data_IF_077117345427
#
_entry.id   IF_077117345427
#
_cell.length_a   1.000
_cell.length_b   1.000
_cell.length_c   1.000
_cell.angle_alpha   90.00
_cell.angle_beta   90.00
_cell.angle_gamma   90.00
#
_symmetry.space_group_name_H-M   'P 1'
#
loop_
_entity.id
_entity.type
_entity.pdbx_description
1 polymer ?
#
# COMPACT_ATOMS: atom_id res chain seq x y z
N UNK A 1 20.12 -2.40 -27.03
CA UNK A 1 19.45 -3.22 -25.64
C UNK A 1 19.34 -1.92 -24.47
N UNK A 2 17.96 -2.08 -24.14
CA UNK A 2 17.96 -1.10 -22.14
C UNK A 2 18.86 -1.44 -21.38
N UNK A 3 19.60 -0.32 -21.00
CA UNK A 3 20.37 -0.68 -19.80
C UNK A 3 19.88 -0.19 -18.91
N UNK A 4 19.80 -1.30 -17.47
CA UNK A 4 19.16 -1.15 -16.07
C UNK A 4 19.65 0.43 -15.89
N UNK A 5 18.13 0.63 -14.96
CA UNK A 5 18.57 2.21 -14.17
C UNK A 5 19.45 2.33 -13.52
N UNK A 6 20.01 1.61 -12.69
CA UNK A 6 21.08 1.41 -11.51
C UNK A 6 22.43 2.52 -12.46
N UNK A 7 23.00 1.53 -13.55
CA UNK A 7 23.56 1.64 -15.06
C UNK A 7 23.62 2.76 -16.05
N UNK A 8 22.46 3.79 -15.72
CA UNK A 8 21.92 4.31 -16.71
C UNK A 8 23.09 5.56 -16.51
N UNK A 9 23.89 6.07 -17.94
CA UNK A 9 24.62 7.23 -17.53
C UNK A 9 24.25 8.47 -18.25
N UNK A 10 23.51 9.36 -17.38
CA UNK A 10 22.86 10.52 -17.47
C UNK A 10 24.26 11.32 -18.40
N UNK A 11 23.84 12.12 -19.44
CA UNK A 11 24.97 12.66 -19.94
C UNK A 11 24.59 14.17 -20.28
N UNK A 12 25.24 14.86 -19.57
CA UNK A 12 25.29 16.66 -19.22
C UNK A 12 25.02 17.24 -20.89
N UNK A 13 23.93 17.86 -20.65
CA UNK A 13 23.87 18.71 -22.32
C UNK A 13 24.88 20.17 -22.39
N UNK A 14 25.49 20.95 -21.66
CA UNK A 14 26.34 21.43 -21.36
C UNK A 14 27.67 21.03 -21.29
N UNK A 15 28.50 20.55 -21.53
CA UNK A 15 29.92 20.14 -20.92
C UNK A 15 30.45 18.55 -21.76
N UNK A 16 31.23 19.65 -23.07
CA UNK A 16 31.99 18.59 -23.42
C UNK A 16 32.55 17.40 -23.13
N UNK A 17 33.33 17.21 -21.89
CA UNK A 17 33.55 16.39 -20.82
C UNK A 17 32.98 14.62 -20.91
N UNK A 18 33.57 13.64 -21.55
CA UNK A 18 32.67 12.85 -21.82
C UNK A 18 32.68 11.75 -19.93
N UNK A 19 32.57 12.85 -19.43
CA UNK A 19 32.12 12.57 -17.55
C UNK A 19 30.82 11.98 -17.58
N UNK A 20 30.23 11.17 -17.50
CA UNK A 20 28.55 10.35 -17.47
C UNK A 20 28.40 10.31 -16.05
N UNK A 21 27.19 10.57 -15.88
CA UNK A 21 26.70 10.60 -14.38
C UNK A 21 26.48 9.29 -13.96
N UNK A 22 27.30 8.78 -12.96
CA UNK A 22 26.32 7.30 -12.98
C UNK A 22 26.01 7.29 -11.37
N UNK A 23 24.93 6.39 -11.34
CA UNK A 23 24.24 6.32 -9.84
C UNK A 23 25.27 5.96 -8.72
N UNK A 24 25.04 6.43 -7.95
CA UNK A 24 25.76 6.00 -6.69
C UNK A 24 25.57 4.50 -6.26
N UNK A 25 26.43 3.91 -5.71
CA UNK A 25 26.53 2.57 -5.59
C UNK A 25 25.40 1.99 -4.25
N UNK A 26 25.47 3.02 -3.11
CA UNK A 26 24.80 3.03 -2.25
C UNK A 26 23.45 3.11 -2.39
N UNK A 27 22.81 4.04 -3.14
CA UNK A 27 21.58 4.07 -3.54
C UNK A 27 20.86 2.93 -3.69
N UNK A 28 21.51 2.07 -4.42
CA UNK A 28 21.14 0.64 -4.98
C UNK A 28 20.87 -0.07 -3.50
N UNK A 29 21.32 -0.01 -2.86
CA UNK A 29 21.06 -1.02 -1.27
C UNK A 29 20.58 -0.29 -0.67
N UNK A 30 20.07 0.79 -0.34
CA UNK A 30 19.44 2.02 0.08
C UNK A 30 18.01 1.18 -0.08
N UNK A 31 17.31 1.68 -1.37
CA UNK A 31 16.30 0.64 -1.85
C UNK A 31 15.32 -0.25 -1.24
N UNK A 32 16.81 -1.31 -1.73
CA UNK A 32 16.11 -2.44 -1.03
C UNK A 32 15.96 -2.84 -0.01
N UNK A 33 16.81 -1.76 1.59
CA UNK A 33 16.27 -1.94 2.60
C UNK A 33 15.32 -0.54 3.12
N UNK A 34 14.95 0.19 2.41
CA UNK A 34 13.65 1.00 2.72
C UNK A 34 12.27 0.47 1.92
N UNK A 35 12.46 -0.81 0.61
CA UNK A 35 11.13 -1.37 0.31
C UNK A 35 10.74 -2.41 1.13
N UNK A 36 12.15 -3.25 2.08
CA UNK A 36 12.10 -4.27 2.91
C UNK A 36 11.18 -3.50 3.92
N UNK A 37 12.00 -2.25 4.40
CA UNK A 37 11.29 -1.33 5.63
C UNK A 37 9.52 -1.48 5.23
N UNK A 38 9.61 -0.90 4.63
CA UNK A 38 7.97 -0.14 4.08
C UNK A 38 7.20 -1.46 3.97
N UNK A 39 7.27 -2.66 3.08
CA UNK A 39 6.56 -3.71 3.63
C UNK A 39 6.19 -4.23 4.84
N UNK A 40 7.26 -4.33 5.91
CA UNK A 40 7.44 -4.52 7.29
C UNK A 40 6.10 -3.77 7.99
N UNK A 41 6.33 -2.72 7.54
CA UNK A 41 5.94 -1.59 8.54
C UNK A 41 4.43 -1.40 8.30
N UNK A 42 4.06 -2.00 6.43
CA UNK A 42 2.74 -1.88 6.28
C UNK A 42 1.72 -3.05 6.84
N UNK A 43 2.63 -4.18 7.07
CA UNK A 43 2.19 -5.49 7.48
C UNK A 43 1.76 -5.21 9.38
N UNK A 44 2.88 -4.57 9.69
CA UNK A 44 2.73 -4.32 11.07
C UNK A 44 1.34 -3.47 11.54
N UNK A 45 1.43 -2.25 10.79
CA UNK A 45 0.35 -1.67 10.88
C UNK A 45 -1.35 -1.94 10.42
N UNK A 46 -1.11 -2.93 9.31
CA UNK A 46 -2.46 -3.70 9.32
C UNK A 46 -2.49 -4.48 10.68
N UNK A 47 -1.80 -5.12 11.12
CA UNK A 47 -2.04 -6.22 11.87
C UNK A 47 -1.97 -5.24 13.53
N UNK A 48 -1.12 -4.31 13.68
CA UNK A 48 -1.66 -3.62 14.99
C UNK A 48 -2.77 -2.70 15.00
N UNK A 49 -3.40 -2.55 16.21
CA UNK A 49 -4.65 -1.78 16.33
C UNK A 49 -4.35 -0.47 16.59
N UNK A 50 -3.78 0.10 15.20
CA UNK A 50 -3.66 1.58 15.13
C UNK A 50 -4.67 2.70 14.42
N UNK A 51 -5.88 2.01 14.07
CA UNK A 51 -6.94 3.12 13.69
C UNK A 51 -7.77 3.14 14.71
N UNK A 52 -8.43 4.48 15.20
CA UNK A 52 -9.30 4.65 16.23
C UNK A 52 -10.96 5.16 15.37
N UNK A 53 -11.61 4.53 15.34
CA UNK A 53 -12.56 4.89 14.57
C UNK A 53 -13.76 5.51 16.16
N UNK A 54 -13.94 6.22 16.00
CA UNK A 54 -15.37 6.97 16.74
C UNK A 54 -16.32 6.46 16.56
N UNK A 55 -17.11 5.27 17.45
CA UNK A 55 -18.45 5.05 17.03
C UNK A 55 -19.71 6.23 17.17
N UNK A 56 -20.16 6.56 16.23
CA UNK A 56 -21.17 7.66 16.84
C UNK A 56 -23.06 7.49 16.47
N UNK A 57 -23.46 7.44 17.31
CA UNK A 57 -24.85 7.24 17.00
C UNK A 57 -25.30 6.05 18.19
N UNK A 58 -26.42 5.31 17.85
CA UNK A 58 -27.40 3.97 18.89
C UNK A 58 -26.04 2.73 18.96
N UNK A 59 -25.15 2.59 18.33
CA UNK A 59 -23.97 1.91 18.16
C UNK A 59 -22.85 2.25 19.39
N UNK A 60 -22.95 3.73 19.52
CA UNK A 60 -21.53 4.11 20.33
C UNK A 60 -22.52 3.63 21.81
N UNK A 61 -23.95 4.22 21.93
CA UNK A 61 -24.62 4.42 23.26
C UNK A 61 -24.78 3.05 23.68
N UNK A 62 -24.65 1.90 22.69
CA UNK A 62 -24.63 0.70 22.87
C UNK A 62 -23.33 0.24 23.89
N UNK A 63 -22.18 0.39 23.05
CA UNK A 63 -20.82 0.32 23.42
C UNK A 63 -20.59 0.46 24.75
N UNK A 64 -20.64 2.31 24.71
CA UNK A 64 -20.66 2.89 26.26
C UNK A 64 -21.75 2.75 27.34
N UNK A 65 -22.83 2.40 27.30
CA UNK A 65 -23.28 1.12 28.37
C UNK A 65 -22.42 0.12 28.49
N UNK A 66 -21.68 -0.57 27.92
CA UNK A 66 -21.16 -1.50 28.47
C UNK A 66 -19.90 -1.42 29.17
N UNK A 67 -18.97 0.16 28.72
CA UNK A 67 -17.90 0.51 29.18
C UNK A 67 -18.26 1.67 30.61
N UNK A 68 -18.98 1.56 31.77
CA UNK A 68 -19.28 2.14 32.03
C UNK A 68 -19.79 3.86 32.01
N UNK A 69 -19.44 4.41 30.32
CA UNK A 69 -20.22 5.60 29.90
C UNK A 69 -19.13 6.47 29.35
N UNK A 70 -17.52 5.50 29.83
CA UNK A 70 -15.95 6.34 29.40
C UNK A 70 -16.22 5.97 27.76
N UNK A 71 -15.52 7.00 27.34
CA UNK A 71 -15.56 7.42 26.33
C UNK A 71 -14.98 6.36 24.84
N UNK A 72 -15.74 5.69 24.00
CA UNK A 72 -15.02 4.54 23.71
C UNK A 72 -14.40 4.37 22.67
N UNK A 73 -13.21 4.85 22.67
CA UNK A 73 -12.17 5.18 21.61
C UNK A 73 -11.47 3.24 21.38
N UNK A 74 -11.82 2.81 20.87
CA UNK A 74 -11.90 1.29 20.32
C UNK A 74 -11.09 1.51 19.29
N UNK A 75 -9.64 0.80 19.63
CA UNK A 75 -8.71 0.85 18.52
C UNK A 75 -9.03 -0.67 17.90
N UNK A 76 -9.18 -0.10 16.38
CA UNK A 76 -9.59 -1.24 15.46
C UNK A 76 -7.83 -1.87 14.81
N UNK A 77 -7.50 -3.30 14.12
CA UNK A 77 -6.96 -3.53 13.21
C UNK A 77 -7.59 -3.82 11.84
N UNK A 78 -6.79 -3.53 10.54
CA UNK A 78 -7.13 -3.22 9.71
C UNK A 78 -8.32 -5.04 9.31
N UNK A 79 -7.44 -6.05 10.11
CA UNK A 79 -8.27 -7.09 10.12
C UNK A 79 -9.89 -7.23 11.05
N UNK A 80 -9.31 -6.46 11.65
CA UNK A 80 -10.99 -6.24 12.82
C UNK A 80 -12.14 -5.56 12.11
N UNK A 81 -11.54 -4.56 11.38
CA UNK A 81 -12.56 -3.94 10.56
C UNK A 81 -13.02 -4.76 9.52
N UNK A 82 -12.61 -5.38 8.50
CA UNK A 82 -12.65 -6.77 7.75
C UNK A 82 -13.76 -7.89 8.50
N UNK A 83 -13.72 -8.00 9.65
CA UNK A 83 -14.09 -9.45 10.34
C UNK A 83 -16.08 -8.57 10.98
N UNK A 84 -15.67 -7.07 11.22
CA UNK A 84 -17.02 -6.08 11.99
C UNK A 84 -17.83 -6.35 10.43
N UNK A 85 -17.17 -6.09 8.94
CA UNK A 85 -18.03 -5.75 7.86
C UNK A 85 -18.65 -7.28 7.10
N UNK A 86 -17.79 -8.01 7.84
CA UNK A 86 -18.38 -9.90 7.33
C UNK A 86 -19.36 -9.68 8.45
N UNK A 87 -19.21 -9.36 9.57
CA UNK A 87 -20.29 -9.88 10.72
C UNK A 87 -21.82 -9.31 10.52
N UNK A 88 -21.27 -7.88 9.92
CA UNK A 88 -22.82 -6.83 9.73
C UNK A 88 -23.21 -7.53 8.29
N UNK A 89 -22.42 -8.43 7.49
CA UNK A 89 -23.53 -8.75 6.52
C UNK A 89 -24.03 -9.67 6.75
N UNK A 90 -23.65 -10.87 7.54
CA UNK A 90 -24.06 -12.14 8.47
C UNK A 90 -25.16 -11.38 9.08
N UNK A 91 -25.15 -10.71 9.76
CA UNK A 91 -26.42 -10.10 10.67
C UNK A 91 -27.72 -9.85 9.81
N UNK A 92 -27.35 -8.98 8.32
CA UNK A 92 -28.29 -8.49 7.43
C UNK A 92 -29.13 -9.36 6.65
N UNK A 93 -28.30 -10.67 6.59
CA UNK A 93 -29.25 -11.89 6.48
C UNK A 93 -29.31 -12.30 4.50
N UNK A 94 -28.90 -11.02 3.88
CA UNK A 94 -29.27 -10.47 2.92
C UNK A 94 -28.08 -10.83 1.67
N UNK A 95 -28.54 -11.70 0.64
CA UNK A 95 -27.55 -11.91 0.07
C UNK A 95 -26.61 -11.11 -0.75
N UNK A 96 -27.35 -9.83 -1.22
CA UNK A 96 -26.75 -8.62 -1.58
C UNK A 96 -26.10 -7.98 -0.61
N UNK A 97 -25.79 -8.01 0.20
CA UNK A 97 -25.23 -7.56 1.51
C UNK A 97 -23.24 -8.35 1.34
N UNK A 98 -23.98 -9.67 1.59
CA UNK A 98 -22.61 -10.88 1.47
C UNK A 98 -21.76 -10.08 0.19
N UNK A 99 -22.11 -10.00 -0.69
CA UNK A 99 -21.88 -9.70 -1.70
C UNK A 99 -20.68 -8.08 -1.79
N UNK A 100 -21.69 -7.29 -1.60
CA UNK A 100 -20.98 -5.72 -1.55
C UNK A 100 -20.27 -5.47 0.01
N UNK A 101 -20.24 -6.55 0.62
CA UNK A 101 -19.50 -6.18 2.18
C UNK A 101 -18.28 -7.01 2.08
N UNK A 102 -18.41 -8.04 1.49
CA UNK A 102 -17.50 -8.87 1.13
C UNK A 102 -16.46 -8.61 -0.48
N UNK A 103 -16.86 -8.11 -1.19
CA UNK A 103 -16.48 -6.84 -2.54
C UNK A 103 -15.40 -5.73 -1.81
N UNK A 104 -16.40 -5.36 -0.68
CA UNK A 104 -15.41 -4.20 -0.12
C UNK A 104 -14.41 -4.51 0.83
N UNK A 105 -14.53 -5.53 1.58
CA UNK A 105 -13.69 -6.16 2.26
C UNK A 105 -12.21 -6.28 1.33
N UNK A 106 -13.09 -7.09 0.42
CA UNK A 106 -11.73 -7.24 -0.43
C UNK A 106 -10.87 -6.13 -1.25
N UNK A 107 -11.41 -5.29 -1.33
CA UNK A 107 -10.92 -4.02 -1.82
C UNK A 107 -10.20 -3.38 -0.69
N UNK A 108 -10.93 -3.00 0.66
CA UNK A 108 -9.71 -2.22 1.50
C UNK A 108 -9.06 -3.29 1.91
N UNK A 109 -8.94 -4.27 1.80
CA UNK A 109 -7.14 -5.21 2.12
C UNK A 109 -6.70 -5.09 0.79
N UNK A 110 -6.63 -5.26 -0.19
CA UNK A 110 -5.95 -4.91 -1.67
C UNK A 110 -5.58 -3.88 -1.97
N UNK A 111 -6.38 -2.43 -1.25
CA UNK A 111 -5.67 -1.00 -1.21
C UNK A 111 -4.91 -0.96 -0.22
N UNK A 112 -5.12 -1.57 1.18
CA UNK A 112 -4.14 -1.05 2.11
C UNK A 112 -2.62 -2.08 2.39
N UNK A 113 -3.19 -3.36 1.75
CA UNK A 113 -1.73 -3.99 2.04
C UNK A 113 -1.12 -4.39 0.74
N UNK A 114 -1.75 -4.82 -0.18
CA UNK A 114 -1.78 -5.47 -1.70
C UNK A 114 -0.83 -4.14 -2.42
N UNK A 115 -1.38 -3.26 -2.42
CA UNK A 115 -1.28 -2.54 -3.33
C UNK A 115 0.35 -1.72 -3.18
N UNK A 116 0.45 -1.59 -1.70
CA UNK A 116 1.78 -0.68 -1.40
C UNK A 116 2.91 -1.55 -1.42
N UNK A 117 2.81 -3.11 -1.02
CA UNK A 117 3.77 -4.23 -1.38
C UNK A 117 4.53 -4.60 -2.52
N UNK A 118 2.88 -4.21 -3.63
CA UNK A 118 3.08 -4.57 -4.88
C UNK A 118 3.75 -3.21 -5.68
N UNK A 119 3.51 -2.08 -5.64
CA UNK A 119 4.07 -1.09 -6.08
C UNK A 119 5.48 -0.79 -5.56
N UNK A 120 6.26 -1.24 -4.41
CA UNK A 120 7.07 -1.49 -3.86
C UNK A 120 8.05 -2.44 -4.85
N UNK A 121 7.43 -3.57 -5.25
CA UNK A 121 8.26 -4.58 -5.91
C UNK A 121 8.62 -4.03 -7.24
N UNK A 122 7.32 -3.29 -7.93
CA UNK A 122 7.24 -2.94 -9.30
C UNK A 122 8.53 -1.44 -9.10
N UNK A 123 8.44 -0.95 -8.44
CA UNK A 123 9.68 0.23 -8.19
C UNK A 123 11.21 -0.36 -8.37
N UNK A 124 11.60 -1.66 -7.56
CA UNK A 124 12.12 -2.44 -7.42
C UNK A 124 12.98 -3.05 -8.36
N UNK A 125 11.78 -3.64 -9.60
CA UNK A 125 11.81 -4.25 -10.79
C UNK A 125 12.48 -3.07 -11.97
N UNK A 126 11.85 -2.25 -11.56
CA UNK A 126 12.01 -0.92 -12.79
C UNK A 126 13.53 -0.72 -12.55
N UNK A 127 13.78 -0.57 -10.91
CA UNK A 127 15.29 0.19 -11.34
C UNK A 127 16.42 -0.96 -11.04
N UNK A 128 16.22 -2.63 -11.21
CA UNK A 128 17.20 -3.23 -11.43
C UNK A 128 17.02 -4.04 -12.20
N UNK A 129 16.21 -4.14 -13.15
CA UNK A 129 15.63 -4.87 -14.42
C UNK A 129 16.29 -3.87 -15.55
N UNK A 130 17.25 -4.64 -16.32
CA UNK A 130 17.62 -4.06 -17.55
C UNK A 130 16.45 -3.88 -18.57
N UNK A 131 15.46 -2.89 -18.76
CA UNK A 131 14.21 -2.80 -19.52
C UNK A 131 14.30 -1.41 -20.92
N UNK A 132 13.89 -2.24 -21.68
CA UNK A 132 13.04 -1.73 -22.93
C UNK A 132 12.50 -0.46 -22.90
N UNK A 133 12.43 0.98 -23.53
CA UNK A 133 11.86 2.05 -23.65
C UNK A 133 10.00 1.79 -23.18
N UNK A 134 9.49 0.61 -24.13
CA UNK A 134 8.22 0.38 -23.84
C UNK A 134 7.95 -0.46 -23.03
N UNK A 135 9.22 -1.25 -22.07
CA UNK A 135 8.77 -1.64 -21.20
C UNK A 135 8.81 -1.24 -20.00
N UNK A 136 9.46 0.23 -20.04
CA UNK A 136 9.81 1.00 -19.21
C UNK A 136 8.51 2.09 -18.88
N UNK A 137 8.28 2.21 -20.34
CA UNK A 137 6.57 3.31 -20.13
C UNK A 137 5.17 2.38 -19.55
N UNK A 138 5.24 0.90 -20.13
CA UNK A 138 3.97 0.36 -19.21
C UNK A 138 4.49 0.05 -17.88
N UNK A 139 5.86 0.04 -17.78
CA UNK A 139 5.80 -0.26 -15.67
C UNK A 139 5.64 1.34 -14.90
N UNK A 140 5.96 2.08 -15.87
CA UNK A 140 5.21 3.90 -15.39
C UNK A 140 3.80 3.77 -15.55
N UNK A 141 2.99 3.48 -15.97
CA UNK A 141 2.00 3.30 -15.94
C UNK A 141 0.95 2.16 -15.22
N UNK A 142 1.66 1.21 -14.91
CA UNK A 142 1.21 0.21 -13.79
C UNK A 142 1.63 1.33 -12.33
N UNK A 143 2.83 1.77 -12.11
CA UNK A 143 2.84 2.24 -11.14
C UNK A 143 1.91 3.76 -10.76
N UNK A 144 1.57 4.22 -12.07
CA UNK A 144 0.69 4.91 -11.81
C UNK A 144 -0.58 4.75 -11.62
N UNK A 145 -1.09 3.39 -12.30
CA UNK A 145 -2.10 2.98 -11.99
C UNK A 145 -1.98 2.71 -10.37
N UNK A 146 -1.09 1.87 -10.02
CA UNK A 146 -1.07 1.18 -8.47
C UNK A 146 -1.29 2.42 -7.56
N UNK A 147 -0.74 3.47 -7.90
CA UNK A 147 -0.85 4.85 -7.05
C UNK A 147 -2.34 5.42 -7.29
N UNK A 148 -2.90 5.36 -7.81
CA UNK A 148 -4.17 5.82 -8.44
C UNK A 148 -5.17 4.94 -7.07
N UNK A 149 -5.10 3.96 -6.78
CA UNK A 149 -5.70 2.60 -5.88
C UNK A 149 -5.17 2.92 -5.07
N UNK A 150 -4.31 3.61 -4.20
CA UNK A 150 -3.72 4.06 -2.73
C UNK A 150 -4.14 4.98 -2.48
#
# INVERSE_FOLDING_TARGET
GGTALKDHSFARPHRESNDSLRVRPWLSKFLVVAAVVLSVLVVLGCALPSLSLELLGVVAVAVESGQEFDPALVKYSVFTIVQLMIDVAKFIGESGSYVGLGVLSVLFVTTILVVPILQALVLLRQWFTPMTEVQRNRTSILIETLQAWQ
#
